data_IF_996608874368
#
_entry.id   IF_996608874368
#
_cell.length_a   1.000
_cell.length_b   1.000
_cell.length_c   1.000
_cell.angle_alpha   90.00
_cell.angle_beta   90.00
_cell.angle_gamma   90.00
#
_symmetry.space_group_name_H-M   'P 1'
#
loop_
_entity.id
_entity.type
_entity.pdbx_description
1 polymer ?
#
# COMPACT_ATOMS: atom_id res chain seq x y z
N UNK A 1 3.50 19.69 -24.19
CA UNK A 1 2.66 21.07 -23.22
C UNK A 1 3.81 22.08 -23.25
N UNK A 2 3.85 23.27 -23.33
CA UNK A 2 4.21 24.62 -23.09
C UNK A 2 5.00 24.36 -21.58
N UNK A 3 5.97 25.14 -21.34
CA UNK A 3 7.06 25.16 -20.13
C UNK A 3 6.36 25.46 -19.37
N UNK A 4 5.33 27.07 -19.64
CA UNK A 4 4.77 27.03 -18.39
C UNK A 4 3.34 26.48 -18.10
N UNK A 5 2.78 25.84 -19.00
CA UNK A 5 2.13 25.01 -18.63
C UNK A 5 2.01 23.76 -17.77
N UNK A 6 3.65 22.88 -17.79
CA UNK A 6 4.17 22.35 -17.05
C UNK A 6 4.74 22.66 -15.72
N UNK A 7 5.08 23.90 -15.38
CA UNK A 7 5.01 24.66 -13.89
C UNK A 7 3.93 24.86 -13.07
N UNK A 8 2.60 25.49 -14.16
CA UNK A 8 1.35 25.54 -13.44
C UNK A 8 0.87 24.01 -12.99
N UNK A 9 0.83 23.38 -13.71
CA UNK A 9 0.46 21.94 -13.51
C UNK A 9 0.96 21.41 -11.82
N UNK A 10 2.52 21.14 -11.74
CA UNK A 10 3.47 21.00 -11.00
C UNK A 10 2.98 21.52 -9.39
N UNK A 11 2.91 23.30 -9.78
CA UNK A 11 2.46 23.80 -8.60
C UNK A 11 0.99 23.18 -7.83
N UNK A 12 0.03 23.21 -9.19
CA UNK A 12 -1.17 22.65 -8.47
C UNK A 12 -0.92 21.39 -8.19
N UNK A 13 -0.48 20.25 -8.68
CA UNK A 13 -0.17 19.01 -8.10
C UNK A 13 0.43 19.32 -6.25
N UNK A 14 1.86 19.87 -6.25
CA UNK A 14 2.45 20.21 -5.06
C UNK A 14 0.99 20.80 -4.35
N UNK A 15 0.74 21.81 -4.95
CA UNK A 15 -0.84 22.51 -3.71
C UNK A 15 -1.91 21.36 -3.33
N UNK A 16 -2.12 20.69 -4.44
CA UNK A 16 -3.32 19.84 -3.57
C UNK A 16 -2.50 18.95 -2.80
N UNK A 17 -1.21 18.34 -2.87
CA UNK A 17 -0.42 17.45 -1.60
C UNK A 17 -0.27 18.20 -0.31
N UNK A 18 0.07 19.33 -0.33
CA UNK A 18 -0.03 20.33 0.77
C UNK A 18 -1.02 20.64 1.38
N UNK A 19 -2.45 20.49 0.99
CA UNK A 19 -3.66 20.67 1.57
C UNK A 19 -3.69 19.09 2.12
N UNK A 20 -3.70 17.94 1.39
CA UNK A 20 -4.06 16.51 1.82
C UNK A 20 -3.25 16.55 2.63
N UNK A 21 -1.99 16.84 3.18
CA UNK A 21 -0.68 16.52 3.99
C UNK A 21 -1.18 17.61 4.80
N UNK A 22 -2.26 18.78 4.88
CA UNK A 22 -2.30 19.55 6.22
C UNK A 22 -3.61 18.96 7.10
N UNK A 23 -4.59 18.35 5.96
CA UNK A 23 -5.95 17.82 6.05
C UNK A 23 -5.36 16.79 7.50
N UNK A 24 -4.47 15.49 6.53
CA UNK A 24 -4.60 14.03 7.21
C UNK A 24 -3.12 14.61 8.59
N UNK A 25 -2.65 16.02 8.85
CA UNK A 25 -1.44 16.03 9.82
C UNK A 25 -2.58 16.51 10.90
N UNK A 26 -3.69 17.38 10.39
CA UNK A 26 -4.38 18.20 11.44
C UNK A 26 -5.37 17.25 12.32
N UNK A 27 -6.02 16.42 11.24
CA UNK A 27 -6.84 15.11 11.90
C UNK A 27 -6.26 14.09 12.56
N UNK A 28 -5.31 13.49 12.28
CA UNK A 28 -4.51 12.63 12.89
C UNK A 28 -3.39 13.20 14.19
N UNK A 29 -3.08 14.29 14.47
CA UNK A 29 -2.23 14.58 15.48
C UNK A 29 -3.03 15.88 16.23
N UNK A 30 -3.81 16.60 15.31
CA UNK A 30 -4.46 17.79 16.26
C UNK A 30 -5.44 16.40 16.99
N UNK A 31 -6.59 15.88 16.51
CA UNK A 31 -7.34 15.04 17.39
C UNK A 31 -6.84 13.86 18.20
N UNK A 32 -5.89 13.28 17.69
CA UNK A 32 -4.76 12.52 18.06
C UNK A 32 -4.04 12.64 19.28
N UNK A 33 -3.75 13.80 19.26
CA UNK A 33 -2.79 14.41 20.47
C UNK A 33 -3.57 15.54 21.23
N UNK A 34 -3.73 17.02 20.52
CA UNK A 34 -4.12 18.00 21.39
C UNK A 34 -5.22 18.22 21.83
N UNK A 35 -6.52 17.52 21.49
CA UNK A 35 -7.60 17.27 21.74
C UNK A 35 -7.76 16.45 22.40
N UNK A 36 -7.42 14.85 22.45
CA UNK A 36 -7.22 13.79 22.74
C UNK A 36 -7.76 13.78 24.37
N UNK A 37 -7.44 14.90 25.34
CA UNK A 37 -8.25 14.66 26.56
C UNK A 37 -9.64 15.15 26.69
N UNK A 38 -10.47 16.15 25.87
CA UNK A 38 -11.39 16.52 25.48
C UNK A 38 -12.55 15.39 25.20
N UNK A 39 -11.72 14.83 23.81
CA UNK A 39 -12.54 13.74 23.21
C UNK A 39 -12.46 12.27 24.00
N UNK A 40 -11.58 11.91 24.46
CA UNK A 40 -12.10 10.26 25.51
C UNK A 40 -12.85 11.06 27.08
N UNK A 41 -13.92 11.77 26.77
CA UNK A 41 -14.77 11.97 27.01
C UNK A 41 -15.93 11.22 26.74
N UNK A 42 -15.84 11.30 25.30
CA UNK A 42 -16.71 10.39 24.73
C UNK A 42 -16.30 9.02 24.06
N UNK A 43 -16.99 8.26 24.19
CA UNK A 43 -16.76 6.99 24.64
C UNK A 43 -17.46 6.19 23.21
N UNK A 44 -16.77 5.85 22.17
CA UNK A 44 -17.21 4.62 21.12
C UNK A 44 -16.97 3.66 21.07
N UNK A 45 -18.41 2.46 21.28
CA UNK A 45 -18.24 0.97 21.57
C UNK A 45 -17.29 0.98 22.75
N UNK A 46 -17.14 1.89 23.52
CA UNK A 46 -16.14 1.42 24.71
C UNK A 46 -14.76 1.88 24.95
N UNK A 47 -14.73 2.24 24.01
CA UNK A 47 -13.30 3.18 23.91
C UNK A 47 -13.16 4.50 23.64
N UNK A 48 -12.46 5.30 24.23
CA UNK A 48 -12.35 6.85 24.07
C UNK A 48 -11.93 7.39 22.95
N UNK A 49 -12.80 8.20 22.33
CA UNK A 49 -12.54 8.50 20.86
C UNK A 49 -11.59 9.08 20.85
N UNK A 50 -10.42 9.88 21.08
CA UNK A 50 -9.29 10.33 20.66
C UNK A 50 -8.56 9.01 20.50
N UNK A 51 -8.48 8.05 21.61
CA UNK A 51 -7.62 6.89 21.65
C UNK A 51 -8.07 6.31 20.16
N UNK A 52 -9.31 6.35 19.50
CA UNK A 52 -9.95 6.09 17.91
C UNK A 52 -9.17 6.83 16.93
N UNK A 53 -9.17 7.94 17.40
CA UNK A 53 -8.16 9.00 16.53
C UNK A 53 -6.48 8.42 16.33
N UNK A 54 -6.16 8.22 17.36
CA UNK A 54 -5.17 8.34 17.29
C UNK A 54 -4.47 7.11 17.30
N UNK A 55 -5.30 6.16 16.78
CA UNK A 55 -4.90 5.14 15.99
C UNK A 55 -5.20 4.12 15.04
N UNK A 56 -6.31 3.99 15.09
CA UNK A 56 -7.44 3.96 13.55
C UNK A 56 -8.24 5.25 12.38
N UNK A 57 -8.33 6.61 13.41
CA UNK A 57 -9.09 7.06 12.38
C UNK A 57 -8.00 7.88 11.74
N UNK A 58 -6.77 7.82 11.58
CA UNK A 58 -5.75 8.64 10.48
C UNK A 58 -5.74 7.72 9.54
N UNK A 59 -6.02 6.41 9.31
CA UNK A 59 -5.96 5.61 8.75
C UNK A 59 -7.11 5.59 7.81
N UNK A 60 -8.07 5.68 8.39
CA UNK A 60 -9.22 5.91 7.27
C UNK A 60 -9.85 7.43 6.86
N UNK A 61 -9.11 8.21 7.50
CA UNK A 61 -8.99 9.53 6.83
C UNK A 61 -8.03 9.58 5.81
N UNK A 62 -6.86 8.89 5.46
CA UNK A 62 -6.25 8.66 4.94
C UNK A 62 -6.72 8.11 3.98
N UNK A 63 -7.87 6.98 3.36
CA UNK A 63 -8.25 6.42 2.45
C UNK A 63 -9.05 7.22 1.80
N UNK A 64 -9.78 8.04 2.82
CA UNK A 64 -10.67 9.70 1.99
C UNK A 64 -9.97 9.81 1.23
N UNK A 65 -8.80 11.10 1.61
CA UNK A 65 -8.03 11.37 1.12
C UNK A 65 -7.73 11.06 -0.11
N UNK A 66 -7.19 10.00 -0.25
CA UNK A 66 -6.64 9.16 -1.34
C UNK A 66 -7.59 9.13 -2.22
N UNK A 67 -8.45 8.52 -1.93
CA UNK A 67 -9.96 8.91 -3.38
C UNK A 67 -9.73 10.30 -3.50
N UNK A 68 -10.24 11.37 -2.77
CA UNK A 68 -10.31 12.41 -3.19
C UNK A 68 -9.14 12.85 -3.73
N UNK A 69 -7.79 12.63 -3.60
CA UNK A 69 -6.81 12.86 -4.62
C UNK A 69 -6.86 12.16 -5.86
N UNK A 70 -7.30 11.51 -5.95
CA UNK A 70 -7.46 10.37 -7.28
C UNK A 70 -8.41 11.08 -8.12
N UNK A 71 -9.67 11.68 -7.67
CA UNK A 71 -10.68 12.40 -8.42
C UNK A 71 -10.24 13.53 -8.99
N UNK A 72 -9.37 14.16 -8.00
CA UNK A 72 -8.53 15.68 -7.78
C UNK A 72 -7.97 15.33 -8.86
N UNK A 73 -6.88 14.93 -9.04
CA UNK A 73 -6.10 14.83 -10.06
C UNK A 73 -6.76 13.85 -11.09
N UNK A 74 -7.66 13.42 -11.41
CA UNK A 74 -8.52 13.09 -12.86
C UNK A 74 -9.04 14.55 -13.08
N UNK A 75 -9.54 15.84 -12.48
CA UNK A 75 -9.68 16.86 -12.70
C UNK A 75 -8.48 17.90 -13.01
N UNK A 76 -7.59 17.43 -12.53
CA UNK A 76 -6.15 18.38 -12.88
C UNK A 76 -5.61 17.91 -13.84
N UNK A 77 -5.72 16.79 -14.56
CA UNK A 77 -5.15 16.05 -15.80
C UNK A 77 -6.06 16.51 -16.93
N UNK A 78 -7.60 16.45 -16.55
CA UNK A 78 -8.20 16.99 -17.74
C UNK A 78 -8.59 18.84 -17.91
N UNK A 79 -7.74 19.71 -16.88
CA UNK A 79 -8.15 20.46 -17.08
C UNK A 79 -6.33 21.11 -17.84
N UNK A 80 -5.22 20.41 -17.63
CA UNK A 80 -4.14 20.86 -18.18
C UNK A 80 -3.92 19.86 -19.64
N UNK A 81 -4.57 19.28 -19.93
CA UNK A 81 -4.84 18.29 -21.44
C UNK A 81 -3.52 17.14 -21.47
N UNK A 82 -3.46 17.01 -19.87
CA UNK A 82 -2.16 15.63 -19.83
C UNK A 82 -3.04 14.72 -20.18
N UNK A 83 -3.81 14.26 -21.39
CA UNK A 83 -4.08 13.00 -22.09
C UNK A 83 -2.79 12.26 -22.34
N UNK A 84 -2.65 10.63 -22.31
CA UNK A 84 -1.70 9.86 -22.77
C UNK A 84 -1.12 10.05 -24.29
N UNK A 85 -0.32 11.19 -24.15
CA UNK A 85 0.64 11.49 -25.12
C UNK A 85 2.18 10.96 -24.83
N UNK A 86 2.79 9.95 -24.60
CA UNK A 86 4.35 9.52 -24.17
C UNK A 86 4.30 8.16 -24.21
N UNK A 87 4.55 7.16 -25.18
CA UNK A 87 5.06 6.40 -24.75
C UNK A 87 5.43 6.05 -23.72
N UNK A 88 4.93 4.91 -23.18
CA UNK A 88 5.58 3.99 -22.19
C UNK A 88 6.50 2.83 -22.69
N UNK A 89 7.89 3.20 -22.34
CA UNK A 89 8.65 2.16 -22.40
C UNK A 89 8.86 1.19 -21.57
N UNK A 90 7.49 0.21 -22.12
CA UNK A 90 7.27 -1.16 -21.63
C UNK A 90 8.17 -1.78 -22.44
N UNK A 91 9.08 -2.89 -21.78
CA UNK A 91 10.01 -3.85 -23.22
C UNK A 91 8.59 -5.10 -22.99
N UNK A 92 7.26 -4.76 -23.21
CA UNK A 92 6.38 -5.69 -23.28
C UNK A 92 5.87 -5.52 -24.85
N UNK A 93 6.84 -5.96 -25.61
CA UNK A 93 6.51 -6.17 -26.83
C UNK A 93 5.65 -7.63 -27.08
N UNK A 94 4.01 -7.14 -27.52
CA UNK A 94 3.12 -7.85 -28.44
C UNK A 94 3.58 -9.30 -28.48
N UNK A 95 2.57 -9.67 -28.09
CA UNK A 95 2.71 -11.57 -28.56
C UNK A 95 2.14 -11.82 -30.13
N UNK A 96 2.51 -10.70 -30.85
CA UNK A 96 2.11 -10.85 -32.26
C UNK A 96 3.43 -11.19 -33.02
N UNK A 97 4.22 -11.56 -32.89
CA UNK A 97 5.21 -12.37 -33.67
C UNK A 97 5.20 -13.68 -32.81
N UNK A 98 5.03 -14.31 -32.34
CA UNK A 98 4.34 -15.82 -31.68
C UNK A 98 3.65 -16.78 -32.75
N UNK A 99 3.13 -16.00 -33.76
CA UNK A 99 2.34 -16.83 -34.29
C UNK A 99 3.26 -17.62 -35.77
N UNK A 100 4.47 -17.07 -35.88
CA UNK A 100 5.12 -17.77 -36.54
C UNK A 100 6.41 -18.98 -36.53
N UNK A 101 6.08 -19.27 -35.33
CA UNK A 101 7.34 -20.65 -34.58
C UNK A 101 6.24 -21.33 -33.71
N UNK A 102 5.58 -22.03 -34.95
CA UNK A 102 4.67 -23.44 -34.91
C UNK A 102 6.21 -24.60 -34.20
N UNK A 103 5.97 -25.32 -33.31
CA UNK A 103 7.66 -26.16 -33.37
C UNK A 103 8.37 -25.61 -32.76
N UNK A 104 9.22 -25.62 -31.70
CA UNK A 104 10.03 -25.58 -30.70
C UNK A 104 9.85 -25.84 -29.32
N UNK A 105 10.39 -26.76 -28.68
CA UNK A 105 9.67 -27.00 -27.40
C UNK A 105 10.74 -25.39 -26.48
N UNK A 106 9.78 -24.40 -26.18
CA UNK A 106 9.80 -23.18 -25.86
C UNK A 106 10.19 -23.35 -24.49
N UNK A 107 11.60 -23.27 -24.03
CA UNK A 107 12.10 -22.71 -22.72
C UNK A 107 11.84 -21.28 -22.96
N UNK A 108 11.19 -21.14 -21.52
CA UNK A 108 10.69 -19.95 -21.34
C UNK A 108 11.61 -18.60 -20.73
N UNK A 109 11.66 -18.09 -21.26
CA UNK A 109 12.72 -16.78 -21.64
C UNK A 109 13.20 -16.26 -19.88
N UNK A 110 14.09 -15.63 -20.07
CA UNK A 110 14.68 -15.47 -18.48
C UNK A 110 14.12 -14.38 -17.85
N UNK A 111 13.02 -13.27 -18.73
CA UNK A 111 12.14 -12.59 -17.96
C UNK A 111 11.07 -13.66 -17.28
N UNK A 112 10.39 -14.46 -18.48
CA UNK A 112 9.02 -15.35 -17.80
C UNK A 112 9.76 -16.12 -16.86
N UNK A 113 10.82 -16.67 -16.54
CA UNK A 113 11.00 -17.22 -15.42
C UNK A 113 11.34 -16.48 -14.24
N UNK A 114 12.10 -15.05 -14.49
CA UNK A 114 11.94 -13.84 -13.02
C UNK A 114 10.23 -13.82 -13.13
N UNK A 115 9.32 -13.43 -14.08
CA UNK A 115 8.16 -12.68 -13.70
C UNK A 115 7.36 -14.34 -12.78
N UNK A 116 7.80 -15.56 -13.05
CA UNK A 116 7.17 -16.38 -12.61
C UNK A 116 7.61 -16.49 -10.75
N UNK A 117 8.61 -16.58 -10.93
CA UNK A 117 9.33 -16.73 -9.74
C UNK A 117 8.93 -15.25 -8.88
N UNK A 118 9.22 -14.04 -9.14
CA UNK A 118 8.85 -12.81 -8.64
C UNK A 118 6.83 -13.34 -8.24
N UNK A 119 5.83 -13.29 -8.68
CA UNK A 119 4.71 -14.14 -9.12
C UNK A 119 4.60 -15.03 -7.42
N UNK A 120 5.59 -16.10 -7.29
CA UNK A 120 5.75 -17.14 -6.89
C UNK A 120 5.88 -16.12 -5.27
N UNK A 121 7.05 -15.52 -4.97
CA UNK A 121 7.53 -14.62 -3.44
C UNK A 121 6.49 -14.02 -3.59
N UNK A 122 5.29 -13.26 -4.31
CA UNK A 122 4.29 -12.42 -3.76
C UNK A 122 2.99 -13.28 -3.45
N UNK A 123 2.90 -14.79 -4.22
CA UNK A 123 1.64 -15.23 -3.53
C UNK A 123 2.62 -16.16 -2.37
N UNK A 124 3.11 -16.55 -2.07
CA UNK A 124 4.07 -17.13 -0.43
C UNK A 124 3.76 -15.98 0.16
N UNK A 125 4.17 -14.83 0.23
CA UNK A 125 3.92 -13.84 1.11
C UNK A 125 2.90 -13.53 1.65
N UNK A 126 2.03 -13.42 0.50
CA UNK A 126 0.61 -13.10 0.75
C UNK A 126 -0.26 -14.17 1.38
N UNK A 127 -0.25 -15.56 1.35
CA UNK A 127 -0.56 -16.74 1.74
C UNK A 127 0.03 -16.55 3.18
N UNK A 128 1.35 -16.12 3.89
CA UNK A 128 1.84 -16.24 4.91
C UNK A 128 1.23 -14.65 5.58
N UNK A 129 0.45 -13.55 5.27
CA UNK A 129 -0.03 -12.43 5.61
C UNK A 129 -1.36 -12.67 5.74
N UNK A 130 -1.88 -13.30 5.04
CA UNK A 130 -3.55 -13.97 5.01
C UNK A 130 -3.60 -14.81 6.30
N UNK A 131 -2.69 -15.77 6.22
CA UNK A 131 -2.95 -16.77 7.79
C UNK A 131 -2.72 -16.25 8.95
N UNK A 132 -1.81 -15.11 8.93
CA UNK A 132 -1.73 -14.76 10.39
C UNK A 132 -2.05 -13.57 10.77
N UNK A 133 -2.63 -12.91 9.40
CA UNK A 133 -3.58 -11.59 9.60
C UNK A 133 -5.15 -11.99 10.22
N UNK A 134 -5.84 -13.32 9.31
CA UNK A 134 -7.03 -13.72 9.70
C UNK A 134 -7.17 -15.66 10.97
N UNK A 135 -5.80 -16.30 10.49
CA UNK A 135 -5.62 -17.04 11.26
C UNK A 135 -5.96 -16.98 12.69
N UNK A 136 -4.63 -15.82 13.14
CA UNK A 136 -4.90 -15.60 14.49
C UNK A 136 -6.02 -14.44 15.05
N UNK A 137 -6.26 -13.61 14.07
CA UNK A 137 -7.32 -12.65 14.40
C UNK A 137 -8.35 -13.02 14.40
N UNK A 138 -8.89 -14.51 13.68
CA UNK A 138 -10.25 -15.01 13.61
C UNK A 138 -10.65 -16.28 14.50
N UNK A 139 -9.40 -16.93 14.26
CA UNK A 139 -9.61 -18.81 14.03
C UNK A 139 -9.35 -18.95 15.60
N UNK A 140 -8.06 -18.46 15.55
CA UNK A 140 -7.71 -18.67 16.93
C UNK A 140 -7.89 -17.21 18.63
N UNK A 141 -8.68 -16.42 17.94
CA UNK A 141 -9.40 -15.52 18.73
C UNK A 141 -9.39 -15.77 20.10
N UNK A 142 -10.83 -16.56 19.71
CA UNK A 142 -10.97 -17.11 21.59
C UNK A 142 -9.74 -17.62 22.23
N UNK A 143 -8.65 -19.13 22.01
CA UNK A 143 -7.46 -19.26 22.95
C UNK A 143 -6.56 -18.18 23.04
N UNK A 144 -6.16 -17.21 21.36
CA UNK A 144 -5.80 -16.50 22.32
C UNK A 144 -5.78 -15.49 23.35
N UNK A 145 -7.27 -14.78 23.41
CA UNK A 145 -7.88 -13.78 23.99
C UNK A 145 -7.74 -14.35 25.67
N UNK A 146 -7.36 -15.79 25.99
CA UNK A 146 -7.29 -16.07 27.20
C UNK A 146 -5.76 -15.26 28.03
N UNK A 147 -4.95 -15.29 26.84
CA UNK A 147 -3.86 -14.07 27.59
C UNK A 147 -4.06 -12.94 27.12
N UNK A 148 -3.62 -12.32 28.37
CA UNK A 148 -3.86 -10.64 28.40
C UNK A 148 -2.15 -10.51 27.81
N UNK A 149 -1.94 -9.12 27.36
CA UNK A 149 -0.91 -8.44 26.94
C UNK A 149 -1.14 -7.38 27.60
N UNK A 150 -0.49 -6.62 28.13
CA UNK A 150 -0.79 -5.15 28.84
C UNK A 150 -2.00 -4.99 28.88
N UNK A 151 -3.00 -6.13 29.62
CA UNK A 151 -4.94 -5.28 29.74
C UNK A 151 -5.60 -5.38 28.61
N UNK A 152 -4.88 -5.54 27.33
CA UNK A 152 -5.91 -6.70 26.36
C UNK A 152 -5.44 -7.80 26.33
N UNK A 153 -6.68 -8.46 25.42
CA UNK A 153 -6.77 -9.91 24.51
C UNK A 153 -5.75 -9.81 23.53
N UNK A 154 -4.77 -10.73 23.84
CA UNK A 154 -3.76 -10.80 22.69
C UNK A 154 -4.70 -11.52 21.02
N UNK A 155 -5.30 -12.11 21.24
CA UNK A 155 -6.47 -11.69 19.96
C UNK A 155 -6.69 -11.16 19.48
N UNK A 156 -7.14 -9.87 20.22
CA UNK A 156 -7.59 -8.39 19.76
C UNK A 156 -6.07 -7.86 19.36
N UNK A 157 -5.36 -7.80 19.75
CA UNK A 157 -3.99 -7.03 19.54
C UNK A 157 -3.30 -7.77 18.04
N UNK A 158 -3.66 -8.84 17.79
CA UNK A 158 -3.25 -9.78 16.73
C UNK A 158 -3.73 -9.05 15.89
N UNK A 159 -4.96 -9.15 15.76
CA UNK A 159 -6.04 -8.65 14.80
C UNK A 159 -6.05 -7.35 14.39
N UNK A 160 -5.94 -6.26 14.91
CA UNK A 160 -5.54 -5.04 14.77
C UNK A 160 -3.76 -4.42 14.65
N UNK A 161 -3.24 -4.98 15.44
CA UNK A 161 -1.63 -4.62 15.54
C UNK A 161 -0.39 -5.32 15.20
N UNK A 162 -0.93 -6.65 15.18
CA UNK A 162 -0.23 -7.54 15.02
C UNK A 162 -0.33 -8.13 13.23
N UNK A 163 -1.38 -7.76 12.56
CA UNK A 163 -0.99 -7.79 10.86
C UNK A 163 -0.60 -6.76 10.62
N UNK A 164 -0.27 -5.72 10.69
CA UNK A 164 0.81 -4.78 10.00
C UNK A 164 2.10 -4.44 10.68
N UNK A 165 2.71 -5.33 11.73
CA UNK A 165 3.80 -5.42 12.08
C UNK A 165 4.76 -7.00 11.20
N UNK A 166 3.83 -7.79 10.76
CA UNK A 166 4.20 -8.81 10.31
C UNK A 166 3.72 -8.29 9.03
N UNK A 167 3.00 -7.26 8.25
CA UNK A 167 3.38 -6.89 7.22
C UNK A 167 4.55 -5.96 6.73
N UNK A 168 5.03 -5.31 7.44
CA UNK A 168 6.33 -4.61 7.74
C UNK A 168 7.30 -5.47 7.27
N UNK A 169 7.25 -6.52 7.95
CA UNK A 169 8.49 -7.69 8.29
C UNK A 169 8.47 -8.18 6.28
N UNK A 170 7.07 -8.63 6.27
CA UNK A 170 7.00 -9.44 5.20
C UNK A 170 7.73 -8.35 3.60
N UNK A 171 7.35 -7.28 4.05
CA UNK A 171 7.69 -6.32 2.93
C UNK A 171 9.61 -5.87 2.98
N UNK A 172 10.07 -6.16 3.85
CA UNK A 172 11.84 -6.06 4.22
C UNK A 172 12.40 -7.18 3.81
N UNK A 173 11.54 -8.12 3.80
CA UNK A 173 11.76 -9.35 3.49
C UNK A 173 11.91 -10.17 2.03
N UNK A 174 10.86 -9.32 1.14
CA UNK A 174 10.51 -8.92 -0.23
C UNK A 174 11.36 -8.48 -0.71
N UNK A 175 11.76 -7.45 -0.46
CA UNK A 175 12.94 -6.32 -0.77
C UNK A 175 14.15 -6.66 -0.84
N UNK A 176 14.70 -7.84 0.10
CA UNK A 176 15.66 -8.80 0.34
C UNK A 176 15.89 -9.53 -1.03
N UNK A 177 14.72 -10.36 -0.35
CA UNK A 177 14.57 -11.24 -1.52
C UNK A 177 14.51 -10.83 -2.96
N UNK A 178 13.65 -9.76 -3.29
CA UNK A 178 13.78 -8.98 -4.74
C UNK A 178 15.52 -9.03 -5.09
N UNK A 179 15.93 -8.28 -4.48
CA UNK A 179 17.43 -8.01 -4.44
C UNK A 179 18.45 -9.67 -4.67
N UNK A 180 17.85 -10.32 -4.29
CA UNK A 180 18.36 -11.57 -4.78
C UNK A 180 18.04 -12.09 -6.02
N UNK A 181 16.76 -12.28 -6.56
CA UNK A 181 16.05 -12.22 -7.74
C UNK A 181 17.08 -11.44 -8.64
N UNK A 182 16.91 -10.21 -8.70
CA UNK A 182 17.66 -9.33 -9.50
C UNK A 182 18.74 -9.84 -9.97
N UNK A 183 20.08 -9.72 -8.67
CA UNK A 183 21.32 -10.48 -9.03
C UNK A 183 21.18 -11.93 -9.58
N UNK A 184 20.11 -12.69 -9.66
CA UNK A 184 20.13 -14.19 -10.45
C UNK A 184 19.73 -14.15 -11.91
N UNK A 185 18.92 -12.92 -12.59
CA UNK A 185 18.37 -13.13 -13.21
C UNK A 185 19.06 -11.52 -14.06
N UNK A 186 20.09 -11.04 -13.71
CA UNK A 186 21.44 -9.96 -14.00
C UNK A 186 20.16 -8.50 -14.92
N UNK A 187 19.30 -8.47 -13.94
CA UNK A 187 18.30 -7.04 -14.10
C UNK A 187 18.83 -6.16 -13.27
N UNK A 188 20.33 -6.40 -12.84
CA UNK A 188 20.71 -4.98 -12.09
C UNK A 188 21.04 -4.24 -13.33
N UNK A 189 20.41 -3.05 -12.83
CA UNK A 189 21.15 -1.78 -13.87
C UNK A 189 22.41 -1.17 -13.52
N UNK A 190 23.42 -1.33 -14.38
CA UNK A 190 24.78 -0.48 -13.96
C UNK A 190 24.78 0.92 -13.46
#
# INVERSE_FOLDING_TARGET
>A
MTPGKRAEYWSANLRLLAILLTIWFVVSFGFGILLVEPLNTIMLGGYPLGFWFAQQGSIYIFVVLIFFYAVSMNKLDNKFDVGEDSGSGTPYQSGSQLAHAEHAHAQPSKAAQYWSENLRLLAILLTIWFVVSFGFGILLVEPLNAVMLGGYPLGFWFAQQGSIYIFVALIFFYAISMNKLDKKYDFGEE
#
